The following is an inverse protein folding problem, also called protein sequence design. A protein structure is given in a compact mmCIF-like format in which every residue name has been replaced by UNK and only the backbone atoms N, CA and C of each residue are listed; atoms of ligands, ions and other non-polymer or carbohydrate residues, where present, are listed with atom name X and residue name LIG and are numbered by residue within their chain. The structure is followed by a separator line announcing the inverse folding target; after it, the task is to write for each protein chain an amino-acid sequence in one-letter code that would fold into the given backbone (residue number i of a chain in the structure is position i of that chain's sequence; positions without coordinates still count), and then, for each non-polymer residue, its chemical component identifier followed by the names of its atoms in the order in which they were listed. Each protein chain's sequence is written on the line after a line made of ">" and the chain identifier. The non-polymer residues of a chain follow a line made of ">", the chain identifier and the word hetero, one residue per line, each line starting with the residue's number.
data_IF_659659254118
#
_entry.id   IF_659659254118
#
_cell.length_a   1.000
_cell.length_b   1.000
_cell.length_c   1.000
_cell.angle_alpha   90.00
_cell.angle_beta   90.00
_cell.angle_gamma   90.00
#
_symmetry.space_group_name_H-M   'P 1'
#
loop_
_entity.id
_entity.type
_entity.pdbx_description
1 polymer ?
#
# COMPACT_ATOMS: atom_id res chain seq x y z
N UNK A 1 10.09 -18.37 10.91
CA UNK A 1 9.91 -18.33 9.46
C UNK A 1 11.25 -17.45 8.87
N UNK A 2 11.18 -17.12 7.74
CA UNK A 2 12.48 -16.81 7.22
C UNK A 2 12.02 -16.21 5.37
N UNK A 3 11.37 -14.86 5.21
CA UNK A 3 11.24 -14.59 4.06
C UNK A 3 11.69 -13.78 3.44
N UNK A 4 12.46 -14.10 1.91
CA UNK A 4 13.07 -13.71 1.02
C UNK A 4 12.89 -13.59 -0.13
N UNK A 5 13.20 -12.50 -1.04
CA UNK A 5 12.90 -12.49 -2.23
C UNK A 5 14.31 -13.01 -3.05
N UNK A 6 13.95 -13.08 -4.76
CA UNK A 6 14.78 -13.45 -5.61
C UNK A 6 15.74 -12.26 -5.58
N UNK A 7 16.69 -12.59 -6.28
CA UNK A 7 17.88 -11.52 -6.37
C UNK A 7 17.97 -10.86 -7.99
N UNK A 8 16.62 -10.30 -7.96
CA UNK A 8 16.41 -9.58 -9.00
C UNK A 8 16.56 -7.55 -9.11
N UNK A 9 17.55 -7.45 -8.13
CA UNK A 9 17.31 -6.20 -7.87
C UNK A 9 16.17 -5.19 -7.55
N UNK A 10 16.07 -3.99 -8.17
CA UNK A 10 14.50 -3.23 -7.74
C UNK A 10 13.40 -3.71 -8.19
N UNK A 11 13.42 -5.05 -8.84
CA UNK A 11 12.20 -5.94 -9.53
C UNK A 11 11.43 -6.33 -8.61
N UNK A 12 10.32 -6.60 -8.85
CA UNK A 12 9.33 -7.06 -8.09
C UNK A 12 9.88 -8.66 -8.58
N UNK A 13 9.16 -9.58 -7.50
CA UNK A 13 9.25 -11.14 -7.52
C UNK A 13 8.71 -11.95 -6.83
N UNK A 14 8.24 -12.95 -7.36
CA UNK A 14 7.72 -13.96 -6.34
C UNK A 14 8.42 -14.49 -4.80
N UNK A 15 8.05 -14.49 -4.40
CA UNK A 15 8.70 -14.51 -2.95
C UNK A 15 8.86 -15.46 -2.00
N UNK A 16 9.73 -16.04 -1.40
CA UNK A 16 9.43 -17.66 -1.14
C UNK A 16 9.70 -16.94 0.46
N UNK A 17 9.47 -18.61 1.21
CA UNK A 17 9.96 -18.76 2.62
C UNK A 17 10.56 -19.85 2.83
N UNK A 18 11.27 -19.96 4.08
CA UNK A 18 11.53 -20.93 4.76
C UNK A 18 11.05 -21.31 6.48
N UNK A 19 11.20 -22.55 6.68
CA UNK A 19 10.67 -22.42 8.28
C UNK A 19 12.36 -23.21 8.72
N UNK A 20 12.38 -23.28 10.34
CA UNK A 20 13.31 -24.24 10.95
C UNK A 20 12.71 -24.18 12.61
N UNK A 21 13.47 -25.06 12.89
CA UNK A 21 12.92 -25.51 14.43
C UNK A 21 13.60 -23.83 15.44
N UNK A 22 14.89 -23.77 14.75
CA UNK A 22 15.23 -22.84 15.66
C UNK A 22 16.32 -21.80 14.71
N UNK A 23 16.78 -20.69 15.00
CA UNK A 23 17.66 -19.49 14.48
C UNK A 23 18.77 -20.31 13.72
N UNK A 24 19.47 -21.25 13.89
CA UNK A 24 20.57 -21.97 13.27
C UNK A 24 20.12 -23.45 12.64
N UNK A 25 18.99 -23.50 12.14
CA UNK A 25 18.22 -24.47 11.43
C UNK A 25 17.66 -26.01 11.91
N UNK A 26 17.87 -26.83 11.11
CA UNK A 26 18.06 -26.82 9.37
C UNK A 26 16.88 -25.81 8.84
N UNK A 27 16.91 -25.21 7.97
CA UNK A 27 15.93 -24.31 7.27
C UNK A 27 15.54 -25.01 6.01
N UNK A 28 13.97 -25.30 6.09
CA UNK A 28 13.86 -25.83 4.95
C UNK A 28 13.08 -24.70 4.27
N UNK A 29 12.95 -25.38 2.88
CA UNK A 29 12.45 -24.39 1.88
C UNK A 29 10.86 -24.82 2.09
N UNK A 30 10.07 -23.52 1.62
CA UNK A 30 8.69 -24.47 1.92
C UNK A 30 7.61 -23.66 0.89
N UNK A 31 8.18 -22.74 0.25
CA UNK A 31 7.92 -22.41 -1.38
C UNK A 31 7.32 -20.77 -1.09
N UNK A 32 6.37 -20.38 -2.11
CA UNK A 32 5.86 -19.25 -2.23
C UNK A 32 4.98 -18.86 -0.97
N UNK A 33 4.77 -17.65 -0.54
CA UNK A 33 3.74 -17.03 0.86
C UNK A 33 2.51 -16.32 0.03
N UNK A 34 2.53 -16.01 -1.47
CA UNK A 34 1.83 -15.38 -1.83
C UNK A 34 1.09 -16.45 -3.41
N UNK A 35 0.63 -15.93 -4.09
CA UNK A 35 -0.09 -16.61 -5.62
C UNK A 35 0.74 -16.40 -6.26
N UNK A 36 1.12 -17.44 -6.71
CA UNK A 36 2.45 -17.77 -8.53
C UNK A 36 2.07 -16.77 -9.45
N UNK A 37 3.03 -16.06 -9.52
CA UNK A 37 2.59 -14.94 -11.02
C UNK A 37 2.15 -13.75 -10.14
N UNK A 38 1.87 -13.63 -9.00
CA UNK A 38 1.08 -12.26 -8.57
C UNK A 38 2.37 -11.61 -7.54
N UNK A 39 3.69 -11.77 -8.51
CA UNK A 39 4.82 -11.22 -8.16
C UNK A 39 4.99 -10.64 -6.31
N UNK A 40 4.63 -10.90 -5.27
CA UNK A 40 4.16 -10.94 -4.17
C UNK A 40 3.49 -9.81 -3.90
N UNK A 41 2.44 -9.11 -4.79
CA UNK A 41 1.74 -8.41 -5.65
C UNK A 41 2.30 -6.83 -5.35
N UNK A 42 3.14 -7.13 -6.48
CA UNK A 42 4.01 -6.34 -7.07
C UNK A 42 5.33 -6.10 -5.65
N UNK A 43 5.62 -6.65 -4.79
CA UNK A 43 6.87 -6.05 -3.87
C UNK A 43 7.51 -6.86 -3.53
N UNK A 44 8.75 -6.45 -2.48
CA UNK A 44 9.73 -7.45 -2.33
C UNK A 44 9.50 -7.37 -0.87
N UNK A 45 10.03 -8.39 -0.04
CA UNK A 45 10.15 -8.47 1.13
C UNK A 45 10.99 -7.79 1.60
N UNK A 46 10.44 -6.91 3.23
CA UNK A 46 11.54 -5.68 3.99
C UNK A 46 11.18 -6.38 5.13
N UNK A 47 10.19 -6.76 5.65
CA UNK A 47 10.10 -6.82 6.99
C UNK A 47 8.76 -7.97 7.63
N UNK A 48 8.53 -8.26 9.05
CA UNK A 48 7.60 -8.29 9.22
C UNK A 48 7.29 -7.89 10.97
N UNK A 49 6.30 -7.27 10.81
CA UNK A 49 5.92 -6.60 11.57
C UNK A 49 4.80 -6.60 13.05
N UNK A 50 5.71 -7.43 14.43
CA UNK A 50 4.54 -7.91 14.71
C UNK A 50 3.54 -7.41 15.62
N UNK A 51 2.55 -7.12 14.95
CA UNK A 51 1.19 -6.00 15.13
C UNK A 51 0.65 -6.75 16.58
N UNK A 52 0.24 -5.78 17.89
CA UNK A 52 0.08 -6.12 18.74
C UNK A 52 -1.54 -5.63 18.86
N UNK A 53 -2.69 -6.46 18.94
CA UNK A 53 -4.07 -6.70 19.34
C UNK A 53 -4.59 -6.78 20.61
N UNK A 54 -4.17 -6.56 21.29
CA UNK A 54 -5.40 -7.01 22.48
C UNK A 54 -3.68 -8.17 23.29
N UNK A 55 -4.19 -9.48 23.59
CA UNK A 55 -3.66 -10.58 23.56
C UNK A 55 -2.54 -10.76 22.36
N UNK A 56 -2.77 -10.62 21.66
CA UNK A 56 -2.75 -11.64 20.04
C UNK A 56 -1.64 -10.41 19.79
N UNK A 57 -1.12 -11.53 19.08
CA UNK A 57 0.31 -11.40 17.91
C UNK A 57 -0.31 -11.10 16.64
N UNK A 58 -0.51 -10.28 15.54
CA UNK A 58 -0.23 -10.73 13.65
C UNK A 58 0.49 -10.29 13.40
N UNK A 59 1.37 -11.28 12.68
CA UNK A 59 2.75 -11.29 12.06
C UNK A 59 1.81 -10.20 10.68
N UNK A 60 2.52 -9.15 10.19
CA UNK A 60 2.05 -7.81 9.85
C UNK A 60 3.23 -7.92 8.53
N UNK A 61 3.09 -8.36 7.84
CA UNK A 61 3.85 -8.66 5.90
C UNK A 61 3.93 -6.85 5.22
N UNK A 62 5.52 -6.68 5.56
CA UNK A 62 6.01 -5.45 4.78
C UNK A 62 6.54 -5.68 3.72
N UNK A 63 5.88 -5.65 2.58
CA UNK A 63 7.24 -5.50 1.56
C UNK A 63 7.08 -4.00 0.76
N UNK A 64 8.13 -3.69 0.26
CA UNK A 64 8.93 -2.54 -0.65
C UNK A 64 8.34 -2.74 -2.44
N UNK A 65 7.39 -1.28 -2.76
CA UNK A 65 6.93 -1.27 -4.16
C UNK A 65 8.08 -0.66 -4.54
N UNK A 66 9.64 -0.80 -5.02
CA UNK A 66 10.20 0.10 -5.55
C UNK A 66 9.45 0.47 -7.34
N UNK A 67 9.61 1.80 -7.80
CA UNK A 67 9.38 2.42 -8.91
C UNK A 67 10.85 2.78 -10.07
N UNK A 68 11.50 1.29 -10.42
CA UNK A 68 12.61 1.61 -10.85
C UNK A 68 11.93 2.21 -12.09
N UNK A 69 13.15 2.82 -13.11
CA UNK A 69 14.05 3.97 -12.47
C UNK A 69 13.89 4.82 -11.83
N UNK A 70 12.89 5.63 -11.46
CA UNK A 70 12.41 7.03 -10.59
C UNK A 70 12.62 6.68 -9.58
N UNK A 71 12.14 5.50 -8.58
CA UNK A 71 12.07 5.67 -7.25
C UNK A 71 11.27 6.63 -6.85
N UNK A 72 10.35 7.38 -7.46
CA UNK A 72 9.68 8.86 -6.73
C UNK A 72 8.28 8.06 -6.32
N UNK A 73 7.20 9.38 -5.96
CA UNK A 73 6.23 8.92 -5.48
C UNK A 73 5.50 7.27 -5.35
N UNK A 74 5.72 7.27 -6.56
CA UNK A 74 5.27 5.55 -6.82
C UNK A 74 5.87 4.30 -6.02
N UNK A 75 6.62 4.79 -5.01
CA UNK A 75 7.59 3.89 -4.10
C UNK A 75 6.63 3.66 -3.21
N UNK A 76 5.75 3.06 -3.13
CA UNK A 76 4.45 2.67 -2.08
C UNK A 76 4.99 1.47 -1.65
N UNK A 77 4.13 1.05 -0.61
CA UNK A 77 4.11 -0.44 0.43
C UNK A 77 2.89 -1.48 0.61
N UNK A 78 3.58 -2.14 0.95
CA UNK A 78 2.09 -3.46 0.86
C UNK A 78 2.47 -3.68 2.56
N UNK A 79 1.10 -3.76 2.93
CA UNK A 79 1.31 -4.03 4.08
C UNK A 79 -0.37 -5.11 4.59
N UNK A 80 0.26 -6.23 4.57
CA UNK A 80 -0.72 -7.10 4.50
C UNK A 80 -0.79 -8.24 5.89
N UNK A 81 -1.91 -8.65 6.34
CA UNK A 81 -1.65 -9.70 7.76
C UNK A 81 -1.52 -10.77 7.15
N UNK A 82 -0.30 -11.52 7.58
CA UNK A 82 0.53 -12.92 7.19
C UNK A 82 -0.84 -13.87 8.00
N UNK A 83 -0.99 -14.77 7.44
CA UNK A 83 -1.80 -16.07 7.80
C UNK A 83 -0.78 -17.36 8.25
N UNK A 84 -0.61 -17.05 9.67
CA UNK A 84 0.53 -18.54 9.89
C UNK A 84 -0.56 -19.84 10.40
N UNK A 85 -0.23 -20.71 10.07
CA UNK A 85 -0.42 -22.12 10.25
C UNK A 85 -0.29 -23.63 10.40
N UNK A 86 0.89 -23.57 11.70
CA UNK A 86 1.56 -24.34 11.92
C UNK A 86 3.17 -23.65 11.16
N UNK A 87 3.86 -24.63 9.76
CA UNK A 87 4.97 -24.55 8.82
C UNK A 87 4.63 -23.74 7.77
N UNK A 88 2.91 -23.61 7.71
CA UNK A 88 2.33 -22.95 6.31
C UNK A 88 2.24 -21.40 7.28
N UNK A 89 2.45 -20.37 5.72
CA UNK A 89 2.29 -18.90 5.68
C UNK A 89 1.55 -18.57 4.46
N UNK A 90 1.05 -17.69 4.53
CA UNK A 90 0.46 -17.25 3.03
C UNK A 90 -0.05 -15.67 3.34
N UNK A 91 -0.96 -15.18 2.17
CA UNK A 91 -1.22 -13.70 1.95
C UNK A 91 -2.06 -14.38 0.40
N UNK A 92 -3.31 -15.04 0.83
CA UNK A 92 -3.88 -15.43 -0.60
C UNK A 92 -4.51 -14.54 -1.52
N UNK A 93 -4.74 -13.43 -0.85
CA UNK A 93 -5.37 -11.77 -1.59
C UNK A 93 -4.78 -10.91 -1.58
N UNK A 94 -4.94 -10.24 -1.88
CA UNK A 94 -4.40 -8.42 -1.82
C UNK A 94 -5.26 -7.72 -1.62
N UNK A 95 -5.44 -6.71 -0.07
CA UNK A 95 -6.26 -6.26 -0.28
C UNK A 95 -6.01 -4.86 0.17
N UNK A 96 -6.91 -3.63 -0.75
CA UNK A 96 -6.55 -2.73 -0.79
C UNK A 96 -6.42 -1.69 0.64
N UNK A 97 -7.35 -2.25 0.98
CA UNK A 97 -7.91 -1.41 2.07
C UNK A 97 -8.63 -2.84 2.76
N UNK A 98 -7.96 -2.26 4.46
CA UNK A 98 -8.52 -3.63 5.44
C UNK A 98 -8.53 -2.93 6.82
N UNK A 99 -9.44 -3.71 7.72
CA UNK A 99 -9.76 -3.42 8.97
C UNK A 99 -8.97 -4.39 9.93
N UNK A 100 -8.21 -3.45 10.88
CA UNK A 100 -6.95 -3.85 11.56
C UNK A 100 -7.67 -5.00 12.76
N UNK A 101 -8.82 -4.49 12.83
CA UNK A 101 -9.62 -5.25 14.47
C UNK A 101 -9.83 -6.06 14.20
N UNK A 102 -10.51 -6.43 12.23
CA UNK A 102 -11.64 -8.20 11.97
C UNK A 102 -10.53 -8.17 11.12
N UNK A 103 -9.79 -8.12 10.43
CA UNK A 103 -8.38 -8.76 9.93
C UNK A 103 -9.10 -8.89 8.00
N UNK A 104 -9.91 -7.86 7.57
CA UNK A 104 -10.86 -8.31 6.48
C UNK A 104 -10.80 -7.47 5.40
N UNK A 105 -10.92 -7.33 4.61
CA UNK A 105 -10.95 -6.60 3.57
C UNK A 105 -12.45 -5.47 3.51
N UNK A 106 -11.77 -4.25 3.41
CA UNK A 106 -13.02 -3.36 3.57
C UNK A 106 -13.22 -2.46 2.77
N UNK A 107 -14.14 -1.94 1.92
CA UNK A 107 -14.42 -0.90 0.76
C UNK A 107 -14.59 0.57 1.34
N UNK A 108 -13.22 1.41 1.91
CA UNK A 108 -12.91 2.33 2.29
C UNK A 108 -13.19 3.57 1.50
N UNK A 109 -13.95 3.12 0.45
CA UNK A 109 -14.17 4.25 -0.81
C UNK A 109 -15.83 4.55 -1.00
N UNK A 110 -16.41 3.15 -0.42
CA UNK A 110 -17.52 3.23 -0.76
C UNK A 110 -18.69 3.85 0.59
N UNK A 111 -17.87 3.94 1.63
CA UNK A 111 -18.29 5.00 3.12
C UNK A 111 -18.82 6.32 2.79
N UNK A 112 -17.92 7.25 1.77
CA UNK A 112 -17.74 8.63 1.85
C UNK A 112 -18.90 9.16 1.41
N UNK A 113 -19.26 10.61 0.78
CA UNK A 113 -19.55 11.23 -0.03
C UNK A 113 -18.77 11.66 -1.38
N UNK A 114 -18.88 10.98 -2.08
CA UNK A 114 -18.00 12.01 -3.55
C UNK A 114 -17.98 13.35 -3.59
N UNK A 115 -16.94 14.00 -3.27
CA UNK A 115 -17.13 15.55 -3.92
C UNK A 115 -16.46 15.73 -5.52
N UNK A 116 -17.79 16.15 -6.27
CA UNK A 116 -17.41 16.34 -8.06
C UNK A 116 -16.70 17.16 -8.11
N UNK A 117 -15.81 17.40 -8.91
CA UNK A 117 -14.68 18.59 -9.58
C UNK A 117 -14.87 19.54 -9.70
N UNK A 118 -16.51 19.75 -9.94
CA UNK A 118 -17.72 21.61 -10.23
C UNK A 118 -17.68 21.72 -8.74
N UNK A 119 -17.22 20.80 -7.47
CA UNK A 119 -16.85 21.68 -6.22
C UNK A 119 -15.89 22.10 -5.92
N UNK A 120 -14.50 21.80 -6.60
CA UNK A 120 -13.07 21.50 -6.41
C UNK A 120 -12.47 23.06 -6.99
N UNK A 121 -11.92 24.20 -5.90
CA UNK A 121 -11.68 25.20 -6.76
C UNK A 121 -10.02 24.81 -7.03
N UNK A 122 -9.04 24.65 -8.56
CA UNK A 122 -7.84 24.72 -8.72
C UNK A 122 -7.41 25.82 -9.54
N UNK A 123 -6.42 25.82 -9.78
CA UNK A 123 -5.00 26.52 -10.47
C UNK A 123 -5.65 25.98 -12.28
N UNK A 124 -5.22 26.63 -13.03
CA UNK A 124 -5.31 26.78 -14.43
C UNK A 124 -4.78 25.76 -14.98
N UNK A 125 -3.89 25.05 -14.22
CA UNK A 125 -2.70 24.40 -14.69
C UNK A 125 -3.01 23.01 -14.13
N UNK A 126 -4.49 22.68 -14.05
CA UNK A 126 -4.92 21.34 -14.10
C UNK A 126 -5.55 20.88 -14.79
N UNK A 127 -5.38 20.07 -15.69
CA UNK A 127 -6.04 19.29 -17.00
C UNK A 127 -7.03 18.37 -16.38
N UNK A 128 -8.30 17.92 -16.78
CA UNK A 128 -9.42 17.52 -16.59
C UNK A 128 -9.53 15.86 -17.94
N UNK A 129 -9.27 14.86 -17.15
CA UNK A 129 -9.21 13.59 -18.38
C UNK A 129 -10.07 12.61 -17.36
N UNK A 130 -10.88 12.40 -17.88
CA UNK A 130 -12.28 11.32 -17.70
C UNK A 130 -12.42 11.26 -15.91
N UNK A 131 -12.43 12.31 -15.40
CA UNK A 131 -13.04 12.65 -13.85
C UNK A 131 -11.94 12.78 -12.79
N UNK A 132 -10.42 12.84 -13.68
CA UNK A 132 -9.15 12.91 -13.30
C UNK A 132 -8.92 14.06 -13.22
N UNK A 133 -7.96 14.92 -12.29
CA UNK A 133 -7.20 16.15 -12.45
C UNK A 133 -5.91 15.62 -12.45
N UNK A 134 -4.79 15.94 -13.50
CA UNK A 134 -4.00 16.41 -13.50
C UNK A 134 -2.99 17.54 -13.60
N UNK A 135 -1.68 17.89 -13.15
CA UNK A 135 -0.98 18.71 -13.12
C UNK A 135 0.48 18.28 -13.35
N UNK A 136 1.52 18.77 -14.01
CA UNK A 136 2.83 18.50 -13.93
C UNK A 136 3.67 19.83 -13.86
N UNK A 137 2.37 21.03 -13.27
CA UNK A 137 3.32 22.31 -13.20
C UNK A 137 3.80 22.59 -11.58
N UNK A 138 5.02 22.79 -11.06
CA UNK A 138 5.26 22.86 -9.69
C UNK A 138 4.28 24.19 -9.30
N UNK A 139 3.71 24.25 -8.36
CA UNK A 139 2.98 25.27 -7.48
C UNK A 139 1.41 24.82 -7.41
N UNK A 140 1.37 24.08 -8.67
CA UNK A 140 -0.47 24.24 -8.88
C UNK A 140 -0.96 23.05 -7.70
N UNK A 141 -2.28 24.76 -7.40
CA UNK A 141 -3.46 24.15 -6.02
C UNK A 141 -4.32 23.57 -6.66
N UNK A 142 -4.96 23.21 -5.41
CA UNK A 142 -6.26 22.05 -5.68
C UNK A 142 -6.70 22.39 -4.39
N UNK A 143 -7.31 23.06 -4.25
CA UNK A 143 -8.72 23.46 -2.93
C UNK A 143 -10.05 21.97 -3.06
N UNK A 144 -10.11 21.17 -2.26
CA UNK A 144 -11.19 20.69 -1.88
C UNK A 144 -12.40 21.16 -0.49
N UNK A 145 -12.94 21.68 -0.69
CA UNK A 145 -13.99 21.70 0.40
C UNK A 145 -14.59 20.87 0.69
N UNK A 146 -14.55 20.48 1.93
CA UNK A 146 -15.63 19.43 2.97
C UNK A 146 -15.90 19.73 4.04
N UNK A 147 -17.55 18.91 4.47
CA UNK A 147 -17.74 19.29 5.96
C UNK A 147 -17.61 17.79 6.50
N UNK A 148 -17.10 17.83 7.70
CA UNK A 148 -17.13 16.13 8.40
C UNK A 148 -15.71 16.00 9.02
N UNK A 149 -15.56 14.84 9.52
CA UNK A 149 -14.55 14.53 10.48
C UNK A 149 -13.39 13.73 10.10
N UNK A 150 -13.67 13.74 8.73
CA UNK A 150 -12.78 12.63 7.70
C UNK A 150 -12.81 13.11 6.53
N UNK A 151 -11.47 12.84 5.56
CA UNK A 151 -11.75 13.02 4.13
C UNK A 151 -10.56 12.26 3.58
N UNK A 152 -10.93 11.95 2.45
CA UNK A 152 -9.85 11.20 1.51
C UNK A 152 -9.87 11.60 0.11
N UNK A 153 -8.43 11.61 -0.15
CA UNK A 153 -8.13 12.04 -1.77
C UNK A 153 -7.68 10.95 -2.49
N UNK A 154 -8.34 10.51 -3.22
CA UNK A 154 -8.00 9.06 -4.13
C UNK A 154 -7.25 9.66 -5.21
N UNK A 155 -5.81 9.31 -4.97
CA UNK A 155 -5.13 9.68 -6.43
C UNK A 155 -4.00 8.03 -6.78
N UNK A 156 -4.14 8.12 -8.15
CA UNK A 156 -3.17 7.00 -9.00
C UNK A 156 -1.49 7.45 -8.86
N UNK A 157 -0.77 6.49 -8.70
CA UNK A 157 0.50 6.42 -8.42
C UNK A 157 0.95 5.91 -9.72
N UNK A 158 2.24 6.55 -10.16
CA UNK A 158 3.23 5.83 -11.59
C UNK A 158 4.63 6.20 -11.27
N UNK A 159 5.55 5.77 -11.86
CA UNK A 159 6.91 5.97 -11.93
C UNK A 159 7.55 7.42 -12.61
N UNK A 160 6.43 8.51 -13.21
CA UNK A 160 6.09 9.71 -13.41
C UNK A 160 5.61 10.85 -12.31
N UNK A 161 4.80 10.09 -11.54
CA UNK A 161 3.85 11.13 -10.53
C UNK A 161 4.91 11.84 -9.95
N UNK A 162 4.57 12.92 -9.27
CA UNK A 162 5.49 13.35 -8.36
C UNK A 162 4.89 13.85 -7.19
N UNK A 163 5.11 14.51 -6.30
CA UNK A 163 5.26 14.80 -4.95
C UNK A 163 3.58 16.21 -4.48
N UNK A 164 2.90 16.19 -3.96
CA UNK A 164 2.12 16.80 -3.25
C UNK A 164 2.00 16.94 -1.71
N UNK A 165 1.79 18.17 -1.83
CA UNK A 165 1.95 18.91 -0.16
C UNK A 165 0.48 19.09 0.41
N UNK A 166 0.05 18.24 1.16
CA UNK A 166 -1.89 18.45 1.74
C UNK A 166 -1.47 19.30 2.98
N UNK A 167 -2.76 19.74 2.99
CA UNK A 167 -2.79 21.12 4.01
C UNK A 167 -4.31 20.87 4.76
N UNK A 168 -5.04 21.00 5.55
CA UNK A 168 -5.90 21.46 6.20
C UNK A 168 -6.21 22.82 6.81
N UNK A 169 -7.27 23.56 6.29
CA UNK A 169 -7.55 24.94 5.90
C UNK A 169 -8.70 25.11 6.76
N UNK A 170 -8.77 25.74 7.97
CA UNK A 170 -9.65 26.39 8.93
C UNK A 170 -10.69 26.82 8.36
N UNK A 171 -11.57 26.88 7.74
CA UNK A 171 -12.62 27.31 7.26
C UNK A 171 -12.64 29.11 8.62
N UNK A 172 -12.48 28.83 9.58
CA UNK A 172 -12.95 30.10 10.35
C UNK A 172 -11.45 30.82 10.79
N UNK A 173 -10.31 30.74 9.86
CA UNK A 173 -9.49 31.56 10.08
C UNK A 173 -8.86 32.46 8.66
#
# INVERSE_FOLDING_TARGET
>A
YMLYSNLTSWEKNDNFYFTAPNIEGPWTKQGLFCPEGKLTYNSQSTFVFPLKRGNDTIPMFMGDRWSYPHQASAATYVWMPLQVDGTHISIPEYWQCWDINRLKPVDALRKGKQIPVSKMEFTPDWEQDNGRLLSNVKGSVLSIPFKGTHTAVIGESNPHSGYARVSLLDAKK
#
